data_IF_289986218409
#
_entry.id   IF_289986218409
#
_cell.length_a   1.000
_cell.length_b   1.000
_cell.length_c   1.000
_cell.angle_alpha   90.00
_cell.angle_beta   90.00
_cell.angle_gamma   90.00
#
_symmetry.space_group_name_H-M   'P 1'
#
loop_
_entity.id
_entity.type
_entity.pdbx_description
1 polymer ?
#
# COMPACT_ATOMS: atom_id res chain seq x y z
N UNK A 1 5.11 -17.97 -10.95
CA UNK A 1 6.27 -17.54 -10.36
C UNK A 1 6.67 -17.70 -9.16
N UNK A 2 7.50 -17.41 -8.12
CA UNK A 2 7.54 -17.44 -6.85
C UNK A 2 8.56 -16.70 -6.92
N UNK A 3 8.74 -15.62 -5.41
CA UNK A 3 9.73 -14.81 -4.98
C UNK A 3 9.20 -14.27 -3.36
N UNK A 4 9.93 -15.08 -2.59
CA UNK A 4 9.75 -14.71 -1.03
C UNK A 4 11.35 -14.09 -0.48
N UNK A 5 12.34 -14.00 -1.44
CA UNK A 5 13.50 -13.20 -1.09
C UNK A 5 13.66 -12.10 -0.08
N UNK A 6 12.63 -11.45 -0.20
CA UNK A 6 12.30 -9.96 0.90
C UNK A 6 11.42 -11.05 2.76
N UNK A 7 10.48 -11.86 2.31
CA UNK A 7 9.26 -12.24 3.22
C UNK A 7 10.25 -12.23 4.84
N UNK A 8 11.64 -13.43 4.88
CA UNK A 8 12.02 -13.31 5.86
C UNK A 8 12.90 -12.03 6.70
N UNK A 9 13.30 -11.51 5.69
CA UNK A 9 14.58 -9.93 5.60
C UNK A 9 13.73 -8.47 5.68
N UNK A 10 12.60 -8.15 4.94
CA UNK A 10 12.07 -6.94 5.19
C UNK A 10 11.66 -6.69 6.55
N UNK A 11 12.26 -5.54 7.13
CA UNK A 11 11.79 -4.82 8.15
C UNK A 11 10.48 -4.93 8.43
N UNK A 12 9.60 -5.06 9.41
CA UNK A 12 7.87 -4.91 9.38
C UNK A 12 7.23 -4.04 11.24
N UNK A 13 7.33 -2.87 10.42
CA UNK A 13 6.90 -1.97 11.87
C UNK A 13 5.69 -2.26 11.89
N UNK A 14 4.76 -2.75 12.94
CA UNK A 14 2.88 -2.54 12.64
C UNK A 14 2.85 -0.72 13.42
N UNK A 15 1.78 -0.39 12.86
CA UNK A 15 1.16 1.05 13.48
C UNK A 15 1.02 1.35 14.54
N UNK A 16 1.20 0.41 15.57
CA UNK A 16 0.61 -0.13 16.85
C UNK A 16 1.70 -0.05 17.59
N UNK A 17 2.90 -0.42 17.24
CA UNK A 17 4.57 -0.79 17.69
C UNK A 17 5.82 0.17 17.46
N UNK A 18 5.42 1.37 16.90
CA UNK A 18 6.28 2.53 16.42
C UNK A 18 6.45 3.04 17.85
N UNK A 19 7.05 2.38 18.85
CA UNK A 19 8.07 2.85 20.08
C UNK A 19 7.03 3.60 21.15
N UNK A 20 5.95 4.21 20.59
CA UNK A 20 5.10 5.69 21.08
C UNK A 20 5.92 6.64 20.11
N UNK A 21 6.42 6.66 19.55
CA UNK A 21 6.49 7.69 18.47
C UNK A 21 5.78 8.00 17.56
N UNK A 22 4.46 7.36 17.20
CA UNK A 22 3.41 7.21 16.00
C UNK A 22 2.28 7.95 17.00
N UNK A 23 1.53 9.40 16.99
CA UNK A 23 0.58 9.77 17.17
C UNK A 23 -0.61 8.89 17.43
N UNK A 24 -1.21 9.02 18.93
CA UNK A 24 -2.61 8.68 18.64
C UNK A 24 -2.08 6.55 19.28
N UNK A 25 -1.49 6.27 19.07
CA UNK A 25 -0.85 5.20 19.52
C UNK A 25 -0.89 4.22 17.89
N UNK A 26 -0.47 5.00 17.07
CA UNK A 26 -0.51 5.13 15.72
C UNK A 26 -1.82 4.50 14.61
N UNK A 27 -2.79 5.07 15.22
CA UNK A 27 -4.20 4.84 14.34
C UNK A 27 -4.20 5.58 13.55
N UNK A 28 -4.65 5.35 12.41
CA UNK A 28 -4.76 6.00 10.71
C UNK A 28 -3.07 6.03 10.35
N UNK A 29 -1.52 5.39 11.06
CA UNK A 29 -0.12 5.08 10.05
C UNK A 29 0.10 4.44 9.67
N UNK A 30 -1.10 3.25 9.32
CA UNK A 30 -0.50 1.89 8.20
C UNK A 30 0.24 2.47 7.03
N UNK A 31 -0.36 3.59 6.20
CA UNK A 31 0.33 3.87 5.25
C UNK A 31 1.87 4.46 5.32
N UNK A 32 2.28 5.01 6.77
CA UNK A 32 3.43 5.73 7.08
C UNK A 32 4.48 4.23 7.48
N UNK A 33 4.12 3.39 8.23
CA UNK A 33 4.45 2.12 8.52
C UNK A 33 4.83 0.99 7.46
N UNK A 34 3.59 0.91 6.62
CA UNK A 34 3.95 0.10 5.19
C UNK A 34 5.02 1.37 4.83
N UNK A 35 4.97 1.58 4.60
CA UNK A 35 5.92 2.70 3.73
C UNK A 35 7.64 2.89 4.26
N UNK A 36 7.59 2.81 5.87
CA UNK A 36 8.98 2.86 6.18
C UNK A 36 9.40 1.06 5.99
N UNK A 37 8.77 0.29 6.18
CA UNK A 37 9.21 -1.23 5.58
C UNK A 37 9.85 -1.53 4.58
N UNK A 38 9.52 -0.89 3.73
CA UNK A 38 9.89 -0.56 2.15
C UNK A 38 11.05 0.14 2.37
N UNK A 39 11.19 1.57 2.79
CA UNK A 39 12.34 2.32 2.80
C UNK A 39 13.51 1.71 3.96
N UNK A 40 12.92 0.97 5.24
CA UNK A 40 14.12 0.53 5.40
C UNK A 40 14.75 -0.89 5.28
N UNK A 41 13.85 -1.55 4.06
CA UNK A 41 14.73 -2.19 3.70
C UNK A 41 15.86 -1.66 2.76
N UNK A 42 15.49 -0.88 2.04
CA UNK A 42 16.44 -0.41 0.95
C UNK A 42 17.94 -0.12 1.50
N UNK A 43 17.59 0.99 3.00
CA UNK A 43 18.67 1.34 3.89
C UNK A 43 19.39 0.01 4.27
N UNK A 44 18.68 -1.00 4.86
CA UNK A 44 19.46 -2.21 5.16
C UNK A 44 20.57 -2.92 3.67
N UNK A 45 19.36 -2.90 2.58
CA UNK A 45 20.24 -3.34 1.68
C UNK A 45 20.99 -2.07 0.55
N UNK A 46 21.99 -1.59 1.12
CA UNK A 46 22.80 -0.49 0.14
C UNK A 46 22.30 0.50 -0.41
N UNK A 47 21.77 1.28 0.14
CA UNK A 47 20.94 2.65 0.06
C UNK A 47 21.18 3.18 1.62
N UNK A 48 21.98 3.55 2.35
CA UNK A 48 22.07 4.06 3.61
C UNK A 48 22.04 5.19 3.65
N UNK A 49 22.12 6.39 2.87
CA UNK A 49 21.23 7.04 2.46
C UNK A 49 19.71 7.96 2.41
N UNK A 50 19.19 6.72 2.29
CA UNK A 50 17.68 6.95 2.04
C UNK A 50 17.15 7.07 3.39
N UNK A 51 17.88 6.60 4.52
CA UNK A 51 17.15 6.93 5.76
C UNK A 51 18.14 7.58 6.97
N UNK A 52 17.93 8.18 8.02
CA UNK A 52 18.85 8.64 8.83
C UNK A 52 19.18 7.34 9.45
N UNK A 53 20.20 7.44 10.43
CA UNK A 53 20.89 6.20 11.22
C UNK A 53 21.00 6.94 12.35
N UNK A 54 20.06 6.17 13.37
CA UNK A 54 20.15 6.55 14.82
C UNK A 54 20.42 5.35 15.83
N UNK A 55 21.62 4.56 15.22
CA UNK A 55 22.44 3.70 16.01
C UNK A 55 21.93 2.61 16.51
N UNK A 56 20.53 2.18 16.29
CA UNK A 56 19.34 1.02 17.02
C UNK A 56 18.32 0.87 15.43
N UNK A 57 18.46 0.03 15.42
CA UNK A 57 17.75 -0.13 13.79
C UNK A 57 15.42 -0.32 14.10
N UNK A 58 15.56 -0.52 15.52
CA UNK A 58 13.92 -0.71 16.21
C UNK A 58 13.73 0.95 16.29
N UNK A 59 14.94 1.75 16.65
CA UNK A 59 14.36 3.50 16.65
C UNK A 59 14.94 3.86 15.57
N UNK A 60 16.05 3.50 14.39
CA UNK A 60 15.67 4.33 13.24
C UNK A 60 14.30 4.09 12.36
N UNK A 61 13.59 2.76 12.48
CA UNK A 61 12.46 2.12 11.56
C UNK A 61 11.32 3.11 12.48
N UNK A 62 11.02 3.29 13.80
CA UNK A 62 9.78 3.60 14.37
C UNK A 62 10.07 5.45 13.70
N UNK A 63 11.44 6.24 14.30
CA UNK A 63 11.22 7.84 13.94
C UNK A 63 11.48 7.62 12.31
N UNK A 64 11.76 7.18 11.49
CA UNK A 64 11.34 6.89 10.16
C UNK A 64 9.70 6.69 9.69
N UNK A 65 9.11 5.82 10.48
CA UNK A 65 7.63 5.84 10.40
C UNK A 65 7.07 6.99 10.71
N UNK A 66 7.22 7.64 11.74
CA UNK A 66 7.16 9.26 12.25
C UNK A 66 7.06 10.59 11.28
N UNK A 67 7.93 9.97 10.95
CA UNK A 67 8.94 11.35 9.74
C UNK A 67 7.86 11.11 8.10
N UNK A 68 7.83 10.06 8.25
CA UNK A 68 6.97 9.93 6.94
C UNK A 68 5.74 10.16 7.39
N UNK A 69 4.95 10.18 8.25
CA UNK A 69 3.84 10.14 8.71
C UNK A 69 3.64 11.84 8.71
N UNK A 70 4.43 12.11 9.16
CA UNK A 70 4.50 13.69 9.26
C UNK A 70 3.45 14.45 8.44
N UNK A 71 3.31 16.00 8.73
CA UNK A 71 2.99 17.61 8.06
C UNK A 71 3.86 17.72 7.06
N UNK A 72 4.65 17.22 7.17
CA UNK A 72 5.91 17.33 5.95
C UNK A 72 5.74 16.56 4.54
N UNK A 73 5.38 15.59 5.19
CA UNK A 73 5.54 14.22 3.74
C UNK A 73 3.95 13.67 3.67
N UNK A 74 3.47 12.87 4.48
CA UNK A 74 1.75 11.67 4.04
C UNK A 74 0.96 13.01 4.91
N UNK A 75 0.98 13.50 5.42
CA UNK A 75 -0.20 13.99 6.44
C UNK A 75 -1.05 13.67 6.76
N UNK A 76 -0.47 12.69 7.36
CA UNK A 76 -1.04 11.33 8.28
C UNK A 76 -2.58 12.26 8.84
N UNK A 77 -3.65 12.26 8.79
CA UNK A 77 -4.71 12.08 9.84
C UNK A 77 -4.97 10.72 10.33
N UNK A 78 -4.75 11.46 12.52
CA UNK A 78 -4.88 9.75 13.42
C UNK A 78 -6.36 9.42 13.02
N UNK A 79 -7.56 9.84 12.01
CA UNK A 79 -9.25 9.59 12.11
C UNK A 79 -9.08 8.64 10.73
N UNK A 80 -8.51 9.58 9.85
CA UNK A 80 -8.56 9.03 8.07
C UNK A 80 -7.80 8.51 7.89
N UNK A 81 -6.30 8.13 8.53
CA UNK A 81 -5.48 7.98 7.70
C UNK A 81 -4.62 8.59 6.60
N UNK A 82 -3.96 8.59 5.18
CA UNK A 82 -3.75 9.16 4.41
C UNK A 82 -4.44 8.40 2.89
N UNK A 83 -4.86 9.23 2.04
CA UNK A 83 -4.83 9.20 0.81
C UNK A 83 -4.04 8.78 0.32
N UNK A 84 -4.15 8.04 -0.82
CA UNK A 84 -3.17 7.74 -2.16
C UNK A 84 -2.44 8.88 -2.46
N UNK A 85 -3.08 9.85 -3.10
CA UNK A 85 -2.37 11.48 -2.94
C UNK A 85 -1.42 11.88 -2.27
N UNK A 86 -1.92 11.89 -0.79
CA UNK A 86 -0.71 12.15 0.20
C UNK A 86 0.62 11.77 0.25
N UNK A 87 -0.02 9.87 0.48
CA UNK A 87 1.47 8.70 0.40
C UNK A 87 2.25 8.80 -1.15
N UNK A 88 1.84 8.95 -1.78
CA UNK A 88 2.78 9.69 -3.44
C UNK A 88 3.58 10.64 -3.12
N UNK A 89 2.36 11.85 -2.96
CA UNK A 89 2.94 13.29 -2.83
C UNK A 89 4.53 13.25 -1.84
N UNK A 90 4.76 12.46 -1.02
CA UNK A 90 4.82 13.07 0.44
C UNK A 90 5.99 11.83 0.30
N UNK A 91 6.06 10.83 -0.31
CA UNK A 91 6.60 9.74 -0.77
C UNK A 91 8.04 10.42 -1.46
N UNK A 92 7.08 10.75 -2.73
CA UNK A 92 8.20 11.93 -3.50
C UNK A 92 9.24 12.56 -3.22
N UNK A 93 8.60 13.53 -2.52
CA UNK A 93 9.07 14.70 -1.27
C UNK A 93 10.22 13.95 -0.48
N UNK A 94 10.06 12.66 0.51
CA UNK A 94 10.72 12.24 1.08
C UNK A 94 11.84 11.79 0.33
N UNK A 95 11.69 11.10 -1.01
CA UNK A 95 13.11 10.85 -1.74
C UNK A 95 13.96 11.93 -2.34
N UNK A 96 12.76 12.73 -2.44
CA UNK A 96 14.20 14.25 -3.16
C UNK A 96 14.46 14.53 -2.24
N UNK A 97 14.04 15.03 -1.27
CA UNK A 97 14.77 15.66 0.42
C UNK A 97 16.22 14.70 0.68
N UNK A 98 15.94 13.43 0.48
CA UNK A 98 17.13 12.32 0.62
C UNK A 98 18.28 12.10 -0.56
N UNK A 99 18.33 13.13 -1.68
CA UNK A 99 18.54 13.06 -2.84
C UNK A 99 18.86 11.89 -3.64
N UNK A 100 17.31 10.93 -3.71
CA UNK A 100 16.98 9.78 -4.50
C UNK A 100 15.84 10.77 -5.48
N UNK A 101 15.72 11.66 -6.14
CA UNK A 101 14.73 12.48 -6.97
C UNK A 101 14.74 11.64 -8.52
N UNK A 102 15.58 11.13 -8.38
CA UNK A 102 15.82 10.25 -9.57
C UNK A 102 14.93 8.36 -9.18
N UNK A 103 14.84 8.67 -8.24
CA UNK A 103 13.80 7.16 -8.38
C UNK A 103 12.47 7.23 -8.62
N UNK A 104 11.85 6.46 -9.33
CA UNK A 104 10.37 6.38 -10.29
C UNK A 104 9.36 5.89 -9.01
N UNK A 105 8.48 6.46 -9.58
CA UNK A 105 7.22 6.01 -8.37
C UNK A 105 6.02 5.66 -9.27
N UNK A 106 5.15 5.22 -9.63
CA UNK A 106 4.41 4.95 -10.29
C UNK A 106 3.03 3.95 -9.49
N UNK A 107 1.70 4.50 -10.06
CA UNK A 107 0.53 4.13 -9.14
C UNK A 107 -0.81 3.44 -10.14
N UNK A 108 -1.10 2.27 -9.87
CA UNK A 108 -2.30 1.87 -10.85
C UNK A 108 -3.59 1.54 -9.51
N UNK A 109 -4.32 2.02 -9.69
CA UNK A 109 -5.64 2.06 -8.91
C UNK A 109 -6.87 2.87 -9.45
N UNK A 110 -7.81 2.76 -8.67
CA UNK A 110 -9.00 3.49 -9.25
C UNK A 110 -9.47 4.71 -8.28
N UNK A 111 -8.75 4.55 -7.04
CA UNK A 111 -8.68 6.29 -6.08
C UNK A 111 -7.70 7.28 -6.68
N UNK A 112 -8.34 8.89 -6.14
CA UNK A 112 -7.38 9.72 -6.39
C UNK A 112 -6.13 9.80 -5.82
N UNK A 113 -5.73 10.17 -7.06
CA UNK A 113 -3.94 10.07 -7.35
C UNK A 113 -3.57 11.47 -8.27
N UNK A 114 -2.57 11.86 -8.18
CA UNK A 114 -1.43 12.88 -8.83
C UNK A 114 -1.22 11.89 -10.51
N UNK A 115 -1.76 13.24 -11.99
CA UNK A 115 -1.24 12.69 -12.69
C UNK A 115 0.11 12.14 -13.21
N UNK A 116 0.66 13.02 -12.16
CA UNK A 116 2.43 12.59 -12.32
C UNK A 116 2.88 10.83 -11.87
N UNK A 117 1.89 10.44 -11.55
CA UNK A 117 2.39 9.08 -10.55
C UNK A 117 1.22 7.35 -11.27
N UNK A 118 0.40 8.51 -12.44
CA UNK A 118 -0.08 7.39 -12.73
C UNK A 118 0.33 6.72 -14.35
N UNK A 119 -0.36 5.23 -14.16
CA UNK A 119 -0.10 4.36 -15.22
C UNK A 119 -0.89 4.10 -16.55
N UNK A 120 -2.41 5.22 -16.23
CA UNK A 120 -2.95 4.69 -17.25
C UNK A 120 -4.06 3.44 -16.61
N UNK A 121 -3.62 2.66 -15.99
CA UNK A 121 -4.43 1.14 -15.46
C UNK A 121 -5.41 1.42 -13.67
N UNK A 122 -6.58 1.27 -14.27
CA UNK A 122 -7.39 1.69 -13.03
C UNK A 122 -7.89 0.41 -12.39
N UNK A 123 -7.76 -0.83 -13.18
CA UNK A 123 -7.92 -2.32 -12.66
C UNK A 123 -6.34 -2.25 -11.87
N UNK A 124 -5.31 -2.84 -10.89
CA UNK A 124 -4.40 -2.99 -10.64
C UNK A 124 -3.66 -4.48 -11.11
N UNK A 125 -2.69 -4.29 -11.98
CA UNK A 125 -2.24 -5.46 -12.34
C UNK A 125 -1.24 -6.41 -11.47
N UNK A 126 -1.93 -8.18 -11.66
CA UNK A 126 -1.10 -8.78 -10.62
C UNK A 126 0.50 -9.10 -11.00
N UNK A 127 0.63 -9.26 -12.23
CA UNK A 127 2.05 -9.49 -12.49
C UNK A 127 2.71 -8.12 -12.69
N UNK A 128 2.17 -6.78 -12.81
CA UNK A 128 3.21 -5.51 -12.99
C UNK A 128 3.07 -5.42 -11.38
N UNK A 129 2.03 -5.80 -10.44
CA UNK A 129 2.33 -5.23 -8.83
C UNK A 129 3.88 -6.84 -8.50
N UNK A 130 3.60 -8.13 -9.04
CA UNK A 130 4.81 -8.99 -8.39
C UNK A 130 6.26 -8.51 -9.54
N UNK A 131 5.84 -7.74 -10.41
CA UNK A 131 6.98 -7.42 -10.92
C UNK A 131 7.88 -6.05 -10.48
N UNK A 132 6.72 -5.24 -10.03
CA UNK A 132 7.17 -4.28 -9.08
C UNK A 132 7.85 -4.52 -7.69
N UNK A 133 7.90 -5.99 -7.32
CA UNK A 133 8.76 -5.99 -6.06
C UNK A 133 10.32 -6.38 -5.87
N UNK A 134 10.45 -7.32 -7.19
CA UNK A 134 11.91 -7.74 -7.61
C UNK A 134 12.79 -6.80 -8.08
N UNK A 135 14.10 -6.63 -7.46
CA UNK A 135 15.33 -6.20 -7.75
C UNK A 135 14.94 -5.26 -6.42
N UNK A 136 15.92 -3.62 -6.71
CA UNK A 136 15.27 -2.55 -5.60
C UNK A 136 14.22 -1.73 -5.85
N UNK A 137 13.37 -2.91 -6.05
CA UNK A 137 11.77 -2.33 -5.80
C UNK A 137 11.32 -2.35 -4.48
N UNK A 138 10.10 -2.19 -4.09
CA UNK A 138 9.35 -1.45 -3.20
C UNK A 138 7.81 -1.85 -3.71
N UNK A 139 6.88 -2.27 -3.19
CA UNK A 139 5.42 -2.54 -3.51
C UNK A 139 4.59 -2.35 -2.17
N UNK A 140 3.50 -1.06 -1.74
CA UNK A 140 2.55 -0.95 -1.06
C UNK A 140 1.06 -1.23 -1.57
N UNK A 141 0.50 -2.06 -1.46
CA UNK A 141 -0.93 -2.30 -1.29
C UNK A 141 -1.96 -1.34 -0.99
N UNK A 142 -2.82 0.06 -1.60
CA UNK A 142 -3.78 0.62 -1.29
C UNK A 142 -5.06 -1.02 -1.05
N UNK A 143 -5.50 -1.29 0.31
CA UNK A 143 -6.88 -2.28 0.33
C UNK A 143 -7.75 -1.43 0.34
N UNK A 144 -9.14 -1.76 -0.07
CA UNK A 144 -10.33 -1.28 0.00
C UNK A 144 -11.12 -2.59 1.10
N UNK A 145 -12.05 -2.19 2.16
CA UNK A 145 -13.20 -2.60 2.66
C UNK A 145 -13.96 -2.26 2.13
N UNK A 146 -14.84 -3.29 2.02
CA UNK A 146 -16.37 -3.38 1.00
C UNK A 146 -17.26 -4.24 1.21
N UNK A 147 -18.40 -3.37 1.64
CA UNK A 147 -20.07 -4.49 1.48
C UNK A 147 -20.27 -4.89 0.39
N UNK A 148 -21.16 -5.71 0.37
CA UNK A 148 -21.89 -6.19 -1.13
C UNK A 148 -23.53 -5.65 -0.79
N UNK A 149 -24.18 -4.69 -1.35
CA UNK A 149 -25.44 -4.72 -1.24
C UNK A 149 -26.04 -5.15 -2.58
N UNK A 150 -26.89 -6.35 -2.22
CA UNK A 150 -27.72 -7.01 -3.11
C UNK A 150 -28.81 -6.57 -3.84
N UNK A 151 -28.91 -5.20 -3.44
CA UNK A 151 -30.21 -4.23 -3.97
C UNK A 151 -29.64 -3.87 -4.82
N UNK A 152 -28.86 -3.12 -4.93
CA UNK A 152 -27.76 -2.25 -6.34
C UNK A 152 -26.75 -2.67 -7.00
N UNK A 153 -26.43 -4.54 -6.61
CA UNK A 153 -25.33 -5.28 -7.06
C UNK A 153 -24.08 -4.63 -6.54
N UNK A 154 -23.42 -3.50 -5.85
CA UNK A 154 -22.44 -3.07 -5.64
C UNK A 154 -21.69 -3.12 -4.37
N UNK A 155 -20.46 -3.38 -4.81
CA UNK A 155 -19.34 -3.31 -3.87
C UNK A 155 -19.04 -2.12 -2.97
N UNK A 156 -19.67 -1.26 -1.82
CA UNK A 156 -20.09 -0.50 -1.00
C UNK A 156 -18.60 -0.20 -0.22
N UNK A 157 -17.45 0.81 -0.66
CA UNK A 157 -16.27 0.75 -0.39
C UNK A 157 -16.67 1.70 1.55
N UNK A 158 -16.28 0.68 2.57
CA UNK A 158 -16.41 1.34 3.72
C UNK A 158 -15.19 1.49 4.69
N UNK A 159 -14.17 1.55 4.08
CA UNK A 159 -13.07 1.52 4.53
C UNK A 159 -11.20 1.18 3.69
N UNK A 160 -10.60 1.74 4.32
CA UNK A 160 -9.05 1.27 3.68
C UNK A 160 -7.88 0.85 4.73
N UNK A 161 -7.20 0.43 3.72
CA UNK A 161 -5.56 0.27 4.56
C UNK A 161 -4.51 0.09 3.48
N UNK A 162 -3.73 -0.01 4.09
CA UNK A 162 -2.43 0.41 3.50
C UNK A 162 -1.45 -1.20 4.12
N UNK A 163 -0.89 -1.69 3.28
CA UNK A 163 -0.14 -2.98 3.25
C UNK A 163 1.58 -2.66 2.59
N UNK A 164 1.79 -3.63 3.20
CA UNK A 164 3.62 -4.16 2.27
C UNK A 164 3.41 -5.43 1.70
N UNK A 165 3.79 -5.26 0.30
CA UNK A 165 4.26 -6.89 -0.14
C UNK A 165 5.43 -6.85 -0.01
N UNK A 166 5.67 -8.31 0.48
CA UNK A 166 7.04 -8.83 0.83
C UNK A 166 7.51 -10.07 0.43
N UNK A 167 6.63 -10.68 -0.42
CA UNK A 167 6.94 -11.37 -1.15
C UNK A 167 5.49 -12.03 -2.21
N UNK A 168 5.52 -13.11 -2.84
CA UNK A 168 4.46 -13.67 -3.71
C UNK A 168 4.40 -15.37 -4.29
N UNK A 169 3.33 -15.60 -4.71
CA UNK A 169 4.05 -17.20 -5.14
C UNK A 169 3.78 -18.68 -4.96
N UNK A 170 3.60 -18.64 -3.47
CA UNK A 170 4.18 -19.66 -2.59
C UNK A 170 3.26 -19.58 -1.19
N UNK A 171 2.21 -19.56 -0.63
CA UNK A 171 1.43 -20.55 0.13
C UNK A 171 2.66 -20.67 1.93
N UNK A 172 1.59 -20.60 2.73
CA UNK A 172 2.51 -20.72 4.22
C UNK A 172 2.94 -21.65 4.44
N UNK A 173 2.37 -23.38 3.78
CA UNK A 173 3.57 -24.40 3.75
C UNK A 173 4.47 -24.69 2.75
N UNK A 174 4.92 -23.19 2.12
CA UNK A 174 5.98 -23.61 1.22
C UNK A 174 5.66 -24.00 -0.25
N UNK A 175 4.20 -24.20 -0.69
CA UNK A 175 3.24 -25.00 -1.76
C UNK A 175 3.44 -24.17 -2.63
N UNK A 176 3.83 -24.33 -3.64
CA UNK A 176 3.90 -22.52 -4.72
C UNK A 176 1.96 -22.23 -5.40
N UNK A 177 1.90 -21.24 -4.83
CA UNK A 177 0.46 -21.24 -5.73
C UNK A 177 1.06 -19.40 -6.20
N UNK A 178 0.51 -19.47 -7.05
CA UNK A 178 0.35 -17.94 -8.60
C UNK A 178 -0.40 -16.96 -7.85
N UNK A 179 -1.75 -16.98 -7.30
CA UNK A 179 -2.41 -16.20 -6.62
C UNK A 179 -1.96 -15.66 -5.25
N UNK A 180 -0.97 -16.21 -4.74
CA UNK A 180 -0.56 -15.45 -3.09
C UNK A 180 0.38 -14.65 -3.34
N UNK A 181 -0.21 -13.39 -2.38
CA UNK A 181 0.53 -12.55 -2.33
C UNK A 181 1.09 -12.49 -0.57
N UNK A 182 2.00 -12.22 -0.29
CA UNK A 182 2.53 -12.38 1.20
C UNK A 182 2.86 -11.03 1.68
N UNK A 183 1.86 -10.96 2.76
CA UNK A 183 2.00 -9.21 2.90
C UNK A 183 2.50 -9.02 4.60
N UNK A 184 2.98 -7.79 4.57
CA UNK A 184 3.22 -7.22 6.03
C UNK A 184 2.26 -6.15 6.47
N UNK A 185 1.23 -6.70 7.47
CA UNK A 185 0.06 -5.80 7.75
C UNK A 185 0.59 -5.20 9.19
N UNK A 186 0.59 -3.72 9.11
CA UNK A 186 0.72 -2.45 10.01
C UNK A 186 -0.33 -2.54 11.17
N UNK A 187 -1.71 -3.48 11.06
CA UNK A 187 -2.59 -3.24 12.04
C UNK A 187 -2.32 -4.37 12.87
N UNK A 188 -1.48 -5.20 12.47
CA UNK A 188 -1.24 -6.73 13.19
C UNK A 188 -0.88 -6.20 14.89
N UNK A 189 -1.59 -5.99 15.57
CA UNK A 189 -0.39 -6.09 17.20
C UNK A 189 -0.11 -7.03 17.37
N UNK A 190 1.43 -7.18 17.70
CA UNK A 190 2.53 -8.01 18.19
C UNK A 190 3.43 -7.75 19.10
N UNK A 191 3.74 -8.94 19.70
CA UNK A 191 4.52 -8.76 20.64
C UNK A 191 6.14 -9.70 20.32
N UNK A 192 6.43 -9.94 19.20
CA UNK A 192 7.68 -11.02 18.98
C UNK A 192 8.11 -9.40 17.41
N UNK A 193 9.59 -9.90 17.98
CA UNK A 193 9.84 -9.18 16.96
C UNK A 193 10.84 -9.84 15.84
N UNK A 194 10.95 -9.17 14.42
CA UNK A 194 10.87 -9.84 13.23
C UNK A 194 9.66 -9.80 12.35
N UNK A 195 9.53 -9.70 11.12
CA UNK A 195 8.20 -9.94 10.44
C UNK A 195 7.37 -11.03 10.61
N UNK A 196 6.53 -10.62 10.50
CA UNK A 196 5.27 -11.52 10.91
C UNK A 196 3.91 -11.69 9.35
N UNK A 197 4.39 -11.89 8.43
CA UNK A 197 4.05 -11.86 6.91
C UNK A 197 2.42 -12.96 7.08
N UNK A 198 2.10 -12.54 6.75
CA UNK A 198 0.64 -13.17 6.41
C UNK A 198 0.43 -13.38 4.60
N UNK A 199 -0.36 -14.52 4.79
CA UNK A 199 -0.83 -15.03 3.38
C UNK A 199 -2.01 -14.77 3.01
N UNK A 200 -2.15 -13.83 1.61
CA UNK A 200 -3.56 -13.82 0.74
C UNK A 200 -3.52 -14.11 -0.33
N UNK A 201 -4.63 -14.83 -0.69
CA UNK A 201 -5.30 -14.79 -2.40
C UNK A 201 -5.60 -13.72 -3.02
N UNK A 202 -4.54 -13.31 -4.17
CA UNK A 202 -5.44 -12.45 -5.14
C UNK A 202 -6.50 -13.02 -6.08
N UNK A 203 -7.68 -13.15 -5.55
CA UNK A 203 -8.79 -13.97 -6.49
C UNK A 203 -9.27 -12.84 -7.77
N UNK A 204 -9.52 -12.89 -8.10
CA UNK A 204 -10.03 -12.17 -9.69
C UNK A 204 -11.13 -12.00 -9.57
N UNK A 205 -11.91 -10.92 -9.84
CA UNK A 205 -13.61 -11.16 -9.62
C UNK A 205 -14.03 -10.91 -10.86
N UNK A 206 -15.12 -12.11 -11.04
CA UNK A 206 -15.58 -12.02 -12.42
C UNK A 206 -17.20 -11.56 -12.09
N UNK A 207 -17.49 -11.70 -13.18
CA UNK A 207 -19.39 -11.55 -13.20
C UNK A 207 -20.42 -12.61 -12.13
N UNK A 208 -20.82 -11.75 -11.94
CA UNK A 208 -21.94 -13.19 -11.65
C UNK A 208 -22.88 -14.05 -12.16
N UNK A 209 -23.22 -15.25 -11.47
CA UNK A 209 -23.35 -16.07 -12.12
C UNK A 209 -24.63 -15.83 -13.52
N UNK A 210 -25.65 -14.62 -12.92
CA UNK A 210 -26.86 -14.29 -13.85
C UNK A 210 -26.09 -13.04 -14.68
N UNK A 211 -24.40 -12.94 -15.13
CA UNK A 211 -24.04 -12.27 -16.06
C UNK A 211 -23.90 -10.65 -15.21
N UNK A 212 -24.56 -10.06 -14.15
CA UNK A 212 -24.21 -9.06 -13.71
C UNK A 212 -23.23 -8.71 -13.34
N UNK A 213 -22.47 -7.41 -13.68
CA UNK A 213 -21.01 -6.83 -12.96
C UNK A 213 -21.49 -6.05 -11.81
N UNK A 214 -21.05 -6.72 -10.93
CA UNK A 214 -21.02 -5.27 -9.76
C UNK A 214 -20.18 -3.99 -10.05
N UNK A 215 -20.75 -3.08 -9.55
CA UNK A 215 -20.15 -1.61 -9.50
C UNK A 215 -19.40 -1.47 -8.36
N UNK A 216 -18.20 -1.31 -8.17
CA UNK A 216 -17.59 -0.84 -7.27
C UNK A 216 -18.50 1.17 -6.92
N UNK A 217 -18.39 0.93 -5.46
CA UNK A 217 -18.56 2.49 -5.31
C UNK A 217 -18.35 2.68 -4.25
N UNK A 218 -18.19 4.29 -3.62
CA UNK A 218 -17.62 4.81 -2.59
C UNK A 218 -18.83 5.01 -1.56
N UNK A 219 -19.01 4.45 -0.54
CA UNK A 219 -20.06 5.01 0.91
C UNK A 219 -20.42 5.82 0.85
N UNK A 220 -21.44 6.87 1.43
CA UNK A 220 -21.53 8.30 1.30
C UNK A 220 -20.13 9.00 2.06
N UNK A 221 -20.10 8.68 3.65
CA UNK A 221 -19.39 8.59 4.66
C UNK A 221 -18.15 8.94 4.18
N UNK A 222 -17.71 8.24 3.54
CA UNK A 222 -16.03 8.03 2.80
C UNK A 222 -15.85 9.53 1.76
N UNK A 223 -17.00 9.58 0.91
CA UNK A 223 -17.17 10.59 -0.37
C UNK A 223 -17.05 11.58 0.11
N UNK A 224 -17.40 12.40 1.48
CA UNK A 224 -17.21 13.61 1.99
C UNK A 224 -15.83 13.26 2.27
N UNK A 225 -15.20 12.96 2.75
CA UNK A 225 -13.61 12.86 3.48
C UNK A 225 -12.40 12.88 2.20
N UNK A 226 -12.70 12.07 0.66
CA UNK A 226 -12.36 12.05 -0.31
C UNK A 226 -12.54 14.21 -1.32
N UNK A 227 -13.64 14.33 -0.61
CA UNK A 227 -14.02 15.72 -1.43
C UNK A 227 -13.21 16.84 -0.34
N UNK A 228 -12.99 16.59 0.72
CA UNK A 228 -12.22 17.63 2.10
C UNK A 228 -10.46 17.44 1.70
N UNK A 229 -10.40 16.18 1.28
CA UNK A 229 -8.34 16.19 1.30
C UNK A 229 -7.63 16.39 -0.15
N UNK A 230 -8.83 17.38 -0.98
CA UNK A 230 -8.45 17.82 -2.37
C UNK A 230 -7.31 18.68 -2.51
N UNK A 231 -6.00 17.87 -2.84
CA UNK A 231 -5.17 18.91 -2.91
C UNK A 231 -5.78 19.68 -4.72
N UNK A 232 -5.41 21.04 -5.03
CA UNK A 232 -5.75 21.62 -5.81
C UNK A 232 -4.95 21.73 -7.01
N UNK A 233 -4.43 20.71 -6.78
CA UNK A 233 -3.25 20.32 -8.38
C UNK A 233 -3.69 18.82 -8.91
N UNK A 234 -3.60 19.10 -10.29
CA UNK A 234 -3.98 18.16 -11.25
C UNK A 234 -4.59 16.49 -10.75
N UNK A 235 -5.41 16.66 -10.24
CA UNK A 235 -5.90 15.14 -10.12
C UNK A 235 -6.03 14.83 -11.09
N UNK A 236 -6.46 13.22 -11.27
CA UNK A 236 -7.09 12.86 -12.40
C UNK A 236 -8.63 13.07 -11.96
N UNK A 237 -9.23 13.87 -12.55
CA UNK A 237 -10.57 14.10 -12.43
C UNK A 237 -11.61 13.61 -12.98
N UNK A 238 -12.69 12.74 -12.92
CA UNK A 238 -13.37 12.14 -14.01
C UNK A 238 -13.89 11.09 -14.42
N UNK A 239 -13.48 9.99 -13.49
CA UNK A 239 -14.51 8.57 -13.53
C UNK A 239 -15.28 8.67 -12.14
N UNK A 240 -16.40 8.84 -12.69
CA UNK A 240 -17.80 8.85 -11.40
C UNK A 240 -17.40 8.11 -10.71
N UNK A 241 -16.79 7.23 -9.67
CA UNK A 241 -17.08 6.15 -8.55
C UNK A 241 -18.57 5.43 -8.78
N UNK A 242 -19.32 5.74 -9.79
CA UNK A 242 -20.99 5.69 -9.22
C UNK A 242 -20.87 4.37 -10.70
N UNK A 243 -19.79 4.36 -11.58
CA UNK A 243 -19.89 3.58 -12.75
C UNK A 243 -19.16 2.38 -13.35
N UNK A 244 -18.06 2.27 -12.69
CA UNK A 244 -17.09 1.56 -12.55
C UNK A 244 -17.63 0.02 -12.17
N UNK A 245 -16.98 -0.94 -13.05
CA UNK A 245 -17.12 -2.46 -12.58
C UNK A 245 -16.31 -2.52 -11.93
N UNK A 246 -16.65 -3.87 -11.00
CA UNK A 246 -15.21 -4.54 -9.95
C UNK A 246 -15.00 -5.30 -10.85
N UNK A 247 -15.35 -6.27 -12.00
CA UNK A 247 -14.81 -7.72 -12.42
C UNK A 247 -13.63 -7.10 -13.09
N UNK A 248 -12.44 -7.79 -12.81
CA UNK A 248 -10.71 -7.87 -13.37
C UNK A 248 -10.76 -7.23 -12.00
N UNK A 249 -10.73 -6.84 -10.76
CA UNK A 249 -10.13 -6.10 -9.32
C UNK A 249 -9.73 -7.63 -8.98
N UNK A 250 -9.05 -7.47 -7.49
CA UNK A 250 -8.94 -9.02 -6.96
C UNK A 250 -9.31 -8.62 -5.74
N UNK A 251 -10.06 -9.52 -4.97
CA UNK A 251 -10.66 -9.59 -3.65
C UNK A 251 -9.34 -10.71 -2.99
N UNK A 252 -9.39 -10.09 -1.90
CA UNK A 252 -8.04 -10.70 -0.83
C UNK A 252 -8.74 -11.64 -0.22
N UNK A 253 -8.29 -13.25 -0.40
CA UNK A 253 -8.81 -13.77 0.71
C UNK A 253 -7.55 -14.63 1.64
N UNK A 254 -8.11 -15.03 2.64
CA UNK A 254 -6.88 -15.65 3.85
C UNK A 254 -7.15 -14.79 5.54
N UNK A 255 -5.79 -14.29 5.46
CA UNK A 255 -5.17 -14.09 7.02
C UNK A 255 -5.01 -12.59 6.78
N UNK A 256 -5.85 -12.10 5.98
CA UNK A 256 -6.15 -10.88 6.45
C UNK A 256 -7.48 -10.36 7.00
N UNK A 257 -7.38 -9.68 8.03
CA UNK A 257 -8.97 -9.22 8.60
C UNK A 257 -9.21 -7.71 8.40
N UNK A 258 -10.76 -8.12 8.04
CA UNK A 258 -11.17 -6.63 7.40
C UNK A 258 -11.65 -6.17 8.58
N UNK A 259 -11.80 -4.52 8.57
CA UNK A 259 -12.50 -3.93 9.82
C UNK A 259 -13.69 -2.93 9.12
N UNK A 260 -14.20 -2.40 10.10
CA UNK A 260 -15.37 -1.36 9.77
C UNK A 260 -16.61 -2.45 9.56
N UNK A 261 -16.61 -4.14 10.05
CA UNK A 261 -17.45 -5.10 9.29
C UNK A 261 -18.13 -5.34 8.15
N UNK A 262 -16.33 -5.22 7.68
CA UNK A 262 -16.58 -5.45 5.85
C UNK A 262 -16.89 -6.94 5.44
N UNK A 263 -17.71 -6.87 4.51
CA UNK A 263 -17.82 -8.64 4.03
C UNK A 263 -16.36 -9.10 3.09
N UNK A 264 -15.59 -8.48 2.90
CA UNK A 264 -14.33 -8.48 2.04
C UNK A 264 -13.67 -7.41 1.79
N UNK A 265 -12.17 -7.71 1.14
CA UNK A 265 -11.26 -6.54 1.03
C UNK A 265 -10.56 -6.69 -0.39
N UNK A 266 -10.64 -5.82 -1.26
CA UNK A 266 -10.31 -5.74 -2.51
C UNK A 266 -8.42 -4.58 -2.76
N UNK A 267 -8.34 -5.38 -3.30
CA UNK A 267 -6.79 -4.35 -4.06
C UNK A 267 -7.67 -3.22 -4.74
N UNK A 268 -7.57 -1.51 -3.89
CA UNK A 268 -8.12 -0.60 -4.19
C UNK A 268 -6.68 -0.18 -5.36
N UNK A 269 -5.91 -0.19 -5.11
CA UNK A 269 -4.57 0.12 -6.12
C UNK A 269 -3.33 -0.32 -5.40
N UNK A 270 -1.90 -0.13 -6.57
CA UNK A 270 -0.61 -0.84 -5.53
C UNK A 270 0.08 0.60 -5.98
N UNK A 271 1.22 1.37 -5.17
CA UNK A 271 1.95 2.15 -5.38
C UNK A 271 3.36 1.07 -5.63
N UNK A 272 4.13 1.09 -6.61
CA UNK A 272 5.19 0.60 -7.07
C UNK A 272 6.50 1.97 -6.87
N UNK A 273 7.78 1.75 -5.90
CA UNK A 273 8.66 2.34 -6.18
C UNK A 273 10.21 1.73 -6.69
N UNK A 274 10.55 2.16 -7.70
CA UNK A 274 11.53 1.79 -8.37
C UNK A 274 13.24 2.64 -7.94
N UNK A 275 14.38 2.01 -7.27
CA UNK A 275 15.59 2.64 -7.11
C UNK A 275 16.34 2.06 -8.32
N UNK A 276 15.72 2.30 -9.48
CA UNK A 276 16.84 1.57 -10.57
C UNK A 276 18.14 2.40 -11.08
N UNK A 277 19.14 1.82 -10.99
CA UNK A 277 20.66 1.97 -11.01
C UNK A 277 21.30 2.78 -11.78
N UNK A 278 20.76 3.68 -13.18
CA UNK A 278 21.28 4.26 -13.77
C UNK A 278 22.47 5.33 -13.73
N UNK A 279 22.72 6.11 -12.29
CA UNK A 279 23.41 6.58 -11.88
C UNK A 279 24.50 6.29 -10.83
N UNK A 280 24.92 4.71 -10.40
CA UNK A 280 25.54 4.34 -9.47
C UNK A 280 26.81 4.45 -10.18
N UNK A 281 27.17 4.92 -11.33
CA UNK A 281 28.44 4.88 -12.05
C UNK A 281 29.19 6.11 -12.52
N UNK A 282 28.72 6.86 -11.74
CA UNK A 282 29.11 8.65 -11.91
C UNK A 282 29.81 9.57 -10.65
N UNK A 283 30.06 8.18 -9.65
CA UNK A 283 30.89 8.98 -8.60
C UNK A 283 31.71 7.91 -8.02
N UNK A 284 32.80 8.00 -8.90
CA UNK A 284 34.13 7.41 -8.04
C UNK A 284 35.05 9.01 -7.94
#
# INVERSE_FOLDING_TARGET
MVYTSKVERMPDLGQHNGMGLLPYDGRGYCAAAAVSNGIMWFFLNGYPAIAEDHGQEDITHARLAALLGSGRYMKVDPRKGASPTYVMIGLKKYLEDRGFGWATIQYQGWRKHPKAFHTGVIQPDLDWIKKGLTGPGAVWLNVGWYNFDRTSSSYIRVGGHWVTLAGYGEDREGTPDPEVLIILDPALRRAVRGPVPIYVKAKQIEALPTGIKPAISIGRSLGYIDKMTGANDETIEGEDASSMTAVGFYKLIGELKTANRADFALIDGAVVLRLDQGRRRLRR
#
